data_IF_670349346321
#
_entry.id   IF_670349346321
#
_cell.length_a   1.000
_cell.length_b   1.000
_cell.length_c   1.000
_cell.angle_alpha   90.00
_cell.angle_beta   90.00
_cell.angle_gamma   90.00
#
_symmetry.space_group_name_H-M   'P 1'
#
loop_
_entity.id
_entity.type
_entity.pdbx_description
1 polymer ?
#
# COMPACT_ATOMS: atom_id res chain seq x y z
N UNK A 1 -5.01 16.41 35.56
CA UNK A 1 -6.05 15.65 36.56
C UNK A 1 -6.89 14.58 35.52
N UNK A 2 -6.73 13.04 36.25
CA UNK A 2 -7.80 12.21 35.31
C UNK A 2 -9.73 12.39 35.88
N UNK A 3 -9.82 12.73 34.24
CA UNK A 3 -11.81 12.56 34.52
C UNK A 3 -11.91 10.84 35.43
N UNK A 4 -12.69 10.84 35.92
CA UNK A 4 -13.27 9.77 36.48
C UNK A 4 -15.25 9.99 36.40
N UNK A 5 -15.39 8.80 35.91
CA UNK A 5 -17.00 8.31 35.69
C UNK A 5 -17.51 9.65 34.30
N UNK A 6 -18.56 9.43 34.28
CA UNK A 6 -19.54 10.00 32.90
C UNK A 6 -20.24 8.75 31.99
N UNK A 7 -19.97 8.75 30.80
CA UNK A 7 -20.10 8.05 29.79
C UNK A 7 -19.22 7.11 29.71
N UNK A 8 -19.58 5.93 28.53
CA UNK A 8 -18.69 4.47 28.24
C UNK A 8 -17.78 5.13 27.32
N UNK A 9 -16.64 5.01 27.23
CA UNK A 9 -15.77 5.27 25.67
C UNK A 9 -15.82 3.81 25.29
N UNK A 10 -15.14 3.63 23.96
CA UNK A 10 -14.87 2.56 23.07
C UNK A 10 -14.09 1.46 24.09
N UNK A 11 -14.79 0.29 23.63
CA UNK A 11 -14.10 -0.68 24.73
C UNK A 11 -12.57 -1.33 24.10
N UNK A 12 -11.38 -1.61 24.70
CA UNK A 12 -10.57 -1.57 24.68
C UNK A 12 -10.41 -3.32 24.10
N UNK A 13 -10.14 -3.70 22.74
CA UNK A 13 -9.69 -4.97 22.68
C UNK A 13 -8.44 -5.90 22.70
N UNK A 14 -8.95 -6.96 23.12
CA UNK A 14 -7.97 -7.98 24.03
C UNK A 14 -6.80 -8.47 23.24
N UNK A 15 -7.14 -8.04 21.37
CA UNK A 15 -5.98 -9.02 21.35
C UNK A 15 -4.52 -8.54 20.76
N UNK A 16 -3.58 -8.57 19.97
CA UNK A 16 -2.27 -8.02 19.86
C UNK A 16 -1.77 -7.44 18.23
N UNK A 17 -1.48 -6.66 18.56
CA UNK A 17 -1.09 -5.87 16.84
C UNK A 17 -0.23 -6.71 16.29
N UNK A 18 -0.17 -7.07 14.33
CA UNK A 18 0.83 -7.92 14.01
C UNK A 18 2.15 -7.45 14.04
N UNK A 19 2.72 -5.95 14.56
CA UNK A 19 3.57 -5.99 14.93
C UNK A 19 4.15 -5.29 16.28
N UNK A 20 4.13 -5.87 17.50
CA UNK A 20 4.45 -5.20 18.51
C UNK A 20 5.83 -3.80 18.55
N UNK A 21 7.24 -4.50 18.25
CA UNK A 21 8.13 -3.85 18.20
C UNK A 21 8.26 -2.67 17.49
N UNK A 22 7.59 -2.54 16.43
CA UNK A 22 7.71 -1.19 15.66
C UNK A 22 7.39 -0.14 15.64
N UNK A 23 8.22 0.90 15.44
CA UNK A 23 7.01 2.46 15.85
C UNK A 23 5.87 2.66 14.89
N UNK A 24 5.26 2.97 15.41
CA UNK A 24 3.95 3.03 15.20
C UNK A 24 3.56 4.88 14.94
N UNK A 25 3.36 4.91 13.97
CA UNK A 25 2.97 5.89 12.81
C UNK A 25 2.39 6.59 12.29
N UNK A 26 1.43 7.17 11.88
CA UNK A 26 0.13 8.17 11.69
C UNK A 26 -0.07 7.55 10.13
N UNK A 27 1.17 7.72 9.30
CA UNK A 27 0.87 7.32 7.99
C UNK A 27 2.22 6.68 7.17
N UNK A 28 2.46 6.03 6.58
CA UNK A 28 3.68 5.41 5.78
C UNK A 28 4.53 6.44 5.40
N UNK A 29 3.89 7.72 4.11
CA UNK A 29 4.52 8.63 3.93
C UNK A 29 5.23 9.36 5.09
N UNK A 30 4.26 9.67 6.37
CA UNK A 30 4.99 10.63 7.41
C UNK A 30 6.29 9.25 8.07
N UNK A 31 5.89 8.10 7.99
CA UNK A 31 6.84 7.35 8.64
C UNK A 31 8.09 7.37 8.23
N UNK A 32 7.91 7.69 6.56
CA UNK A 32 9.35 7.52 5.75
C UNK A 32 10.37 9.25 5.85
N UNK A 33 8.95 10.37 6.10
CA UNK A 33 9.98 12.12 6.56
C UNK A 33 10.40 11.70 7.88
N UNK A 34 9.97 10.54 9.29
CA UNK A 34 10.34 10.78 10.35
C UNK A 34 11.42 9.76 10.41
N UNK A 35 11.78 8.81 9.68
CA UNK A 35 13.22 8.04 9.38
C UNK A 35 13.74 8.80 8.50
N UNK A 36 13.77 9.80 7.64
CA UNK A 36 14.60 10.57 6.69
C UNK A 36 15.59 11.68 7.64
N UNK A 37 14.73 12.11 8.71
CA UNK A 37 14.94 12.68 9.86
C UNK A 37 16.08 12.00 10.75
N UNK A 38 15.53 11.03 11.46
CA UNK A 38 16.33 9.72 12.47
C UNK A 38 17.83 9.92 11.77
N UNK A 39 17.98 9.28 10.07
CA UNK A 39 19.06 8.81 9.18
C UNK A 39 19.35 10.19 9.33
N UNK A 40 19.54 11.15 9.43
CA UNK A 40 19.36 12.39 8.03
C UNK A 40 20.13 12.29 6.89
N UNK A 41 18.96 11.79 6.30
CA UNK A 41 18.81 11.66 4.99
C UNK A 41 18.20 12.88 4.30
N UNK A 42 19.09 13.70 3.10
CA UNK A 42 18.34 14.29 2.71
C UNK A 42 18.25 14.56 0.89
N UNK A 43 18.74 13.01 0.89
CA UNK A 43 18.88 13.29 -1.19
C UNK A 43 18.18 11.48 -0.80
N UNK A 44 17.24 11.20 -1.76
CA UNK A 44 16.39 9.97 -1.73
C UNK A 44 16.40 9.49 -3.43
N UNK A 45 16.72 8.49 -3.80
CA UNK A 45 16.36 7.98 -5.01
C UNK A 45 15.67 6.86 -5.22
N UNK A 46 14.34 7.44 -6.05
CA UNK A 46 12.81 6.83 -5.56
C UNK A 46 12.71 6.26 -7.55
N UNK A 47 11.76 5.15 -6.99
CA UNK A 47 11.46 4.80 -8.58
C UNK A 47 10.66 6.01 -9.06
N UNK A 48 10.46 5.86 -10.32
CA UNK A 48 9.42 6.41 -11.46
C UNK A 48 7.98 6.05 -11.00
N UNK A 49 7.86 4.26 -10.73
CA UNK A 49 6.58 3.75 -10.31
C UNK A 49 6.52 3.99 -8.72
N UNK A 50 6.18 4.99 -8.43
CA UNK A 50 5.79 5.87 -7.51
C UNK A 50 4.34 6.51 -7.18
N UNK A 51 3.55 6.72 -6.39
CA UNK A 51 2.72 7.66 -5.76
C UNK A 51 2.82 8.65 -5.88
N UNK A 52 2.26 9.87 -5.89
CA UNK A 52 2.25 11.58 -5.86
C UNK A 52 2.59 11.78 -4.57
N UNK A 53 1.31 10.60 -3.68
CA UNK A 53 1.74 11.46 -2.31
C UNK A 53 3.33 11.52 -1.97
N UNK A 54 3.49 10.10 -2.10
CA UNK A 54 4.97 10.19 -1.19
C UNK A 54 5.81 11.00 -1.88
N UNK A 55 6.16 10.95 -3.27
CA UNK A 55 6.70 12.18 -3.84
C UNK A 55 6.19 13.76 -3.44
N UNK A 56 5.39 14.05 -3.50
CA UNK A 56 5.17 15.48 -2.42
C UNK A 56 5.13 15.78 -1.05
N UNK A 57 5.10 14.60 -0.47
CA UNK A 57 5.64 14.55 1.10
C UNK A 57 6.99 14.91 0.92
N UNK A 58 8.26 14.35 0.45
CA UNK A 58 9.53 14.26 0.43
C UNK A 58 9.73 15.57 -0.41
N UNK A 59 9.61 15.96 -1.00
CA UNK A 59 9.47 17.48 -1.61
C UNK A 59 9.22 18.77 -0.68
N UNK A 60 8.25 18.89 -0.04
CA UNK A 60 7.87 19.50 0.90
C UNK A 60 8.65 20.01 1.83
N UNK A 61 9.34 18.51 2.66
CA UNK A 61 10.08 18.42 3.32
C UNK A 61 11.44 18.68 3.06
N UNK A 62 11.51 19.37 1.74
CA UNK A 62 13.53 19.79 1.71
C UNK A 62 13.89 18.65 0.89
N UNK A 63 13.90 17.45 0.79
CA UNK A 63 14.07 15.96 0.41
C UNK A 63 14.33 15.88 -0.87
N UNK A 64 15.88 15.98 -1.34
CA UNK A 64 16.24 15.82 -2.55
C UNK A 64 15.91 14.69 -3.32
N UNK A 65 15.23 14.86 -4.39
CA UNK A 65 14.76 13.38 -5.28
C UNK A 65 15.43 13.49 -6.35
N UNK A 66 15.90 11.84 -6.42
CA UNK A 66 16.29 11.43 -8.15
C UNK A 66 15.84 10.23 -8.33
N UNK A 67 15.26 9.71 -9.34
CA UNK A 67 14.33 8.50 -9.67
C UNK A 67 15.06 7.46 -10.62
N UNK A 68 14.70 6.46 -10.74
CA UNK A 68 15.36 4.76 -11.11
C UNK A 68 13.71 4.35 -12.06
N UNK A 69 14.16 3.93 -12.85
CA UNK A 69 12.90 3.25 -13.52
C UNK A 69 12.97 1.60 -13.18
N UNK A 70 11.73 0.99 -13.84
CA UNK A 70 12.01 -0.66 -13.27
C UNK A 70 11.33 -1.41 -14.33
N UNK A 71 12.16 -2.66 -14.39
CA UNK A 71 12.20 -3.55 -15.90
C UNK A 71 10.97 -4.60 -15.09
N UNK A 72 10.56 -5.17 -16.44
CA UNK A 72 8.76 -6.00 -16.41
C UNK A 72 8.70 -7.06 -15.59
N UNK A 73 9.59 -7.15 -14.72
CA UNK A 73 9.87 -8.10 -13.55
C UNK A 73 9.76 -6.96 -11.82
N UNK A 74 9.54 -5.46 -12.41
CA UNK A 74 10.00 -5.12 -11.07
C UNK A 74 11.08 -4.68 -10.75
N UNK A 75 12.06 -5.30 -11.29
CA UNK A 75 13.31 -4.90 -10.78
C UNK A 75 14.48 -3.48 -10.96
N UNK A 76 14.70 -3.27 -9.81
CA UNK A 76 14.92 -1.67 -9.75
C UNK A 76 16.52 -1.43 -10.78
N UNK A 77 16.15 -0.13 -11.88
CA UNK A 77 17.36 0.06 -12.73
C UNK A 77 17.93 0.92 -12.22
N UNK A 78 19.26 0.82 -11.26
CA UNK A 78 19.82 1.75 -10.01
C UNK A 78 21.17 1.83 -10.96
N UNK A 79 22.52 2.59 -10.68
CA UNK A 79 23.43 2.88 -10.81
C UNK A 79 24.12 1.68 -10.06
N UNK A 80 25.55 2.00 -10.65
CA UNK A 80 26.14 0.52 -9.57
C UNK A 80 26.85 1.15 -8.54
N UNK A 81 26.47 2.35 -8.25
CA UNK A 81 26.84 3.51 -6.90
C UNK A 81 25.95 4.61 -7.07
N UNK A 82 25.83 4.61 -5.81
CA UNK A 82 25.14 6.10 -5.05
C UNK A 82 26.38 7.05 -4.91
N UNK A 83 25.75 8.48 -4.92
CA UNK A 83 26.39 9.64 -4.11
C UNK A 83 26.58 9.28 -2.68
N UNK A 84 27.38 9.92 -1.87
CA UNK A 84 27.32 10.05 -0.87
C UNK A 84 26.18 10.32 0.28
N UNK A 85 25.54 9.68 0.93
CA UNK A 85 24.28 10.05 1.96
C UNK A 85 23.22 9.75 1.17
N UNK A 86 23.37 9.32 -0.14
CA UNK A 86 21.79 9.07 -1.17
C UNK A 86 21.15 7.47 -0.17
N UNK A 87 19.60 7.57 0.10
CA UNK A 87 19.30 6.63 -0.02
C UNK A 87 18.44 5.91 -0.89
N UNK A 88 18.09 4.44 -1.40
CA UNK A 88 17.62 3.95 -2.44
C UNK A 88 16.46 3.57 -1.35
N UNK A 89 15.43 4.01 -2.29
CA UNK A 89 14.09 3.23 -1.70
C UNK A 89 13.19 2.93 -2.48
N UNK A 90 13.79 1.54 -2.49
CA UNK A 90 13.31 0.33 -2.85
C UNK A 90 11.73 0.15 -2.66
N UNK A 91 10.58 -0.40 -3.76
CA UNK A 91 9.11 -0.79 -3.46
C UNK A 91 8.55 -1.87 -3.50
N UNK A 92 8.19 -2.53 -2.61
CA UNK A 92 7.83 -4.05 -2.74
C UNK A 92 6.60 -4.28 -3.31
N UNK A 93 6.22 -4.18 -5.08
CA UNK A 93 5.15 -3.99 -5.40
C UNK A 93 4.72 -5.48 -5.12
N UNK A 94 2.89 -5.77 -5.17
CA UNK A 94 2.35 -6.88 -4.69
C UNK A 94 2.94 -7.88 -4.30
N UNK A 95 4.14 -7.61 -3.28
CA UNK A 95 5.05 -8.20 -2.54
C UNK A 95 5.34 -9.06 -3.56
N UNK A 96 6.43 -9.04 -4.45
CA UNK A 96 7.31 -9.31 -5.30
C UNK A 96 8.78 -9.34 -4.54
N UNK A 97 9.01 -8.42 -4.16
CA UNK A 97 10.37 -8.31 -3.06
C UNK A 97 10.67 -8.96 -2.52
N UNK A 98 11.80 -9.96 -2.79
CA UNK A 98 12.23 -11.27 -1.86
C UNK A 98 13.47 -10.59 -0.83
N UNK A 99 13.39 -11.23 0.10
CA UNK A 99 14.45 -11.30 1.18
C UNK A 99 15.85 -11.30 0.73
N UNK A 100 16.17 -12.37 -0.34
CA UNK A 100 17.31 -12.02 -0.84
C UNK A 100 17.86 -10.63 -1.89
N UNK A 101 16.73 -10.55 -2.62
CA UNK A 101 16.84 -9.44 -3.54
C UNK A 101 17.33 -8.17 -2.47
N UNK A 102 16.44 -8.33 -1.22
CA UNK A 102 17.04 -7.03 -0.33
C UNK A 102 18.06 -6.74 0.21
N UNK A 103 18.66 -8.49 0.71
CA UNK A 103 19.91 -8.50 1.16
C UNK A 103 20.67 -7.66 0.08
N UNK A 104 20.96 -8.43 -1.38
CA UNK A 104 21.68 -7.80 -2.48
C UNK A 104 21.56 -6.50 -2.10
N UNK A 105 20.36 -5.37 -2.76
CA UNK A 105 20.65 -4.77 -2.47
C UNK A 105 21.16 -3.61 -0.79
N UNK A 106 20.97 -4.11 0.45
CA UNK A 106 21.49 -3.99 1.53
C UNK A 106 22.82 -3.74 1.77
N UNK A 107 23.52 -4.72 0.79
CA UNK A 107 25.08 -5.82 0.78
C UNK A 107 25.36 -4.53 0.02
N UNK A 108 24.92 -3.91 -1.22
CA UNK A 108 25.69 -2.99 -2.14
C UNK A 108 25.63 -1.52 -1.89
N UNK A 109 24.79 -1.07 -1.39
CA UNK A 109 24.18 0.38 -1.14
C UNK A 109 24.26 0.70 0.21
N UNK A 110 24.49 0.07 1.26
CA UNK A 110 24.49 0.20 2.79
C UNK A 110 23.36 0.85 3.24
N UNK A 111 22.47 2.20 2.15
CA UNK A 111 21.63 2.86 2.92
C UNK A 111 20.53 2.66 1.73
N UNK A 112 19.40 1.98 2.38
CA UNK A 112 18.37 1.40 2.04
C UNK A 112 17.34 1.59 2.53
N UNK A 113 15.94 1.86 2.29
CA UNK A 113 14.54 1.92 2.74
C UNK A 113 13.91 1.05 2.05
N UNK A 114 12.85 -0.18 2.53
CA UNK A 114 11.99 -0.73 2.40
C UNK A 114 10.76 -0.23 2.56
N UNK A 115 9.87 0.07 1.17
CA UNK A 115 8.46 0.34 1.19
C UNK A 115 7.70 -0.96 1.40
N UNK A 116 6.97 -2.02 2.30
CA UNK A 116 6.13 -2.79 2.33
C UNK A 116 4.63 -2.35 2.34
N UNK A 117 4.13 -1.11 1.40
CA UNK A 117 2.83 -0.90 1.32
C UNK A 117 1.69 -1.82 0.99
N UNK A 118 2.59 -2.90 0.03
CA UNK A 118 1.57 -4.05 -0.81
C UNK A 118 2.20 -5.54 -0.37
N UNK A 119 3.24 -5.54 0.78
CA UNK A 119 3.73 -6.77 1.69
C UNK A 119 3.23 -6.21 2.89
N UNK A 120 2.54 -6.01 3.24
CA UNK A 120 2.81 -5.87 5.14
C UNK A 120 2.60 -7.46 5.86
N UNK A 121 2.40 -8.38 5.59
CA UNK A 121 3.02 -9.69 6.26
C UNK A 121 4.18 -10.45 5.98
N UNK A 122 5.20 -9.89 4.68
CA UNK A 122 6.59 -9.72 4.95
C UNK A 122 7.19 -9.50 6.32
N UNK A 123 8.21 -10.27 7.13
CA UNK A 123 8.93 -9.50 8.12
C UNK A 123 9.92 -8.92 7.70
N UNK A 124 10.28 -7.47 8.32
CA UNK A 124 11.71 -6.64 8.13
C UNK A 124 12.35 -7.40 8.50
N UNK A 125 13.80 -7.38 7.98
CA UNK A 125 14.93 -7.99 8.34
C UNK A 125 15.68 -7.31 8.74
N UNK A 126 16.58 -7.40 9.75
CA UNK A 126 17.28 -6.97 10.96
C UNK A 126 18.31 -6.08 10.22
N UNK A 127 18.15 -4.95 10.38
CA UNK A 127 19.17 -3.67 9.87
C UNK A 127 18.46 -2.96 8.68
N UNK A 128 17.57 -3.07 7.97
CA UNK A 128 16.96 -2.87 7.09
C UNK A 128 16.02 -1.71 7.72
N UNK A 129 16.14 -0.62 6.97
CA UNK A 129 14.78 0.76 7.59
C UNK A 129 13.89 -0.06 6.48
N UNK A 130 12.27 -0.40 6.93
CA UNK A 130 11.71 -1.10 6.57
C UNK A 130 10.08 0.01 6.54
N UNK A 131 9.08 0.15 5.93
CA UNK A 131 8.21 0.90 6.36
C UNK A 131 6.62 0.15 6.03
N UNK A 132 5.39 0.14 6.42
CA UNK A 132 4.43 -0.66 6.37
C UNK A 132 3.29 0.25 6.28
N UNK A 133 2.26 0.36 5.39
CA UNK A 133 0.73 0.83 5.81
C UNK A 133 -0.01 0.34 5.79
N UNK A 134 -0.66 0.06 7.25
CA UNK A 134 -1.95 -0.29 7.84
C UNK A 134 -3.14 -0.40 6.90
N UNK A 135 -3.36 0.64 6.40
CA UNK A 135 -4.57 1.16 5.38
C UNK A 135 -4.99 0.80 4.18
N UNK A 136 -3.59 -0.42 3.51
CA UNK A 136 -3.54 -1.09 2.47
C UNK A 136 -4.44 -2.14 2.35
N UNK A 137 -4.17 -2.95 3.66
CA UNK A 137 -4.69 -4.59 4.13
C UNK A 137 -6.01 -4.05 5.25
N UNK A 138 -5.96 -2.73 6.29
CA UNK A 138 -7.49 -2.75 7.30
C UNK A 138 -8.35 -1.54 7.10
N UNK A 139 -9.40 -2.05 7.35
CA UNK A 139 -10.46 -0.90 7.39
C UNK A 139 -9.95 0.38 8.60
N UNK A 140 -8.38 1.47 8.61
CA UNK A 140 -8.75 2.10 9.24
C UNK A 140 -8.82 3.49 9.24
N UNK A 141 -8.33 4.53 10.01
CA UNK A 141 -8.72 6.14 9.62
C UNK A 141 -7.07 6.63 9.43
N UNK A 142 -6.17 5.88 10.08
CA UNK A 142 -4.51 6.21 9.83
C UNK A 142 -3.57 4.76 10.47
N UNK A 143 -2.25 5.26 10.03
CA UNK A 143 -1.68 3.31 10.72
C UNK A 143 -0.81 3.55 9.99
N UNK A 144 0.70 3.17 10.24
CA UNK A 144 1.93 3.01 9.66
C UNK A 144 2.90 2.49 10.89
N UNK A 145 3.63 1.21 9.67
CA UNK A 145 4.64 0.91 11.33
C UNK A 145 6.30 0.89 10.65
N UNK A 146 7.24 1.40 11.33
CA UNK A 146 8.25 1.83 10.60
C UNK A 146 9.26 0.72 11.69
N UNK A 147 10.12 -0.33 10.89
CA UNK A 147 11.16 -0.99 11.49
C UNK A 147 12.19 -0.52 11.43
N UNK A 148 13.66 0.28 12.21
CA UNK A 148 14.13 0.98 12.21
C UNK A 148 15.08 0.65 13.27
N UNK A 149 16.33 0.65 13.14
CA UNK A 149 17.20 0.63 14.74
C UNK A 149 17.84 1.90 14.75
N UNK A 150 17.68 3.13 13.87
CA UNK A 150 17.65 4.23 14.37
C UNK A 150 16.89 4.54 15.77
N UNK A 151 17.80 5.22 16.55
CA UNK A 151 17.07 5.80 17.83
C UNK A 151 16.26 7.39 17.26
N UNK A 152 15.08 7.49 18.11
CA UNK A 152 14.14 8.07 17.69
C UNK A 152 15.07 9.73 18.36
N UNK A 153 14.88 10.88 17.61
CA UNK A 153 15.63 12.20 18.36
C UNK A 153 14.87 13.01 18.58
N UNK A 154 13.29 12.91 18.38
CA UNK A 154 12.26 14.28 18.28
C UNK A 154 11.21 13.78 18.88
N UNK A 155 10.63 13.96 19.48
CA UNK A 155 9.35 13.29 20.45
C UNK A 155 7.67 13.89 19.14
N UNK A 156 7.19 12.81 19.08
CA UNK A 156 5.93 13.21 18.37
C UNK A 156 4.91 13.34 18.88
N UNK A 157 3.66 13.68 18.86
CA UNK A 157 2.36 14.20 19.06
C UNK A 157 1.56 12.84 18.85
N UNK A 158 0.73 12.46 19.55
CA UNK A 158 -0.22 11.39 18.95
C UNK A 158 -1.43 11.84 17.78
N UNK A 159 -1.75 11.14 17.08
CA UNK A 159 -2.95 11.49 16.17
C UNK A 159 -4.28 11.46 16.79
N UNK A 160 -5.29 11.87 15.74
CA UNK A 160 -6.57 11.70 16.94
C UNK A 160 -7.29 11.84 15.38
N UNK A 161 -7.98 10.36 15.37
CA UNK A 161 -8.50 9.60 14.10
C UNK A 161 -10.23 9.44 14.33
N UNK A 162 -10.35 9.75 15.51
CA UNK A 162 -12.06 9.55 15.50
C UNK A 162 -12.94 9.95 14.87
N UNK A 163 -12.73 11.63 13.84
CA UNK A 163 -13.36 12.02 13.03
C UNK A 163 -13.26 11.64 11.31
N UNK A 164 -12.75 10.92 11.57
CA UNK A 164 -11.72 9.84 10.21
C UNK A 164 -12.73 8.78 10.07
N UNK A 165 -13.50 8.08 10.61
CA UNK A 165 -13.81 6.79 10.86
C UNK A 165 -15.08 7.00 9.81
N UNK A 166 -15.76 7.90 9.74
CA UNK A 166 -17.15 8.57 8.48
C UNK A 166 -16.87 7.43 7.29
N UNK A 167 -16.30 7.52 6.67
CA UNK A 167 -17.08 6.77 5.66
C UNK A 167 -16.01 4.85 5.90
N UNK A 168 -15.74 4.68 6.68
CA UNK A 168 -15.49 3.23 7.04
C UNK A 168 -16.61 3.09 7.96
N UNK A 169 -17.14 3.27 8.75
CA UNK A 169 -18.61 3.04 9.40
C UNK A 169 -19.04 2.91 8.47
N UNK A 170 -19.51 4.28 7.19
CA UNK A 170 -20.73 3.72 6.53
C UNK A 170 -20.45 3.29 5.24
N UNK A 171 -19.35 3.00 5.18
CA UNK A 171 -19.25 2.09 4.00
C UNK A 171 -19.80 0.12 4.57
N UNK A 172 -19.30 0.25 6.15
CA UNK A 172 -19.55 -1.18 7.09
C UNK A 172 -21.50 -1.17 6.96
N UNK A 173 -21.78 -0.31 7.42
CA UNK A 173 -23.23 0.06 7.54
C UNK A 173 -24.06 0.06 6.31
N UNK A 174 -23.99 0.67 5.41
CA UNK A 174 -24.23 0.97 4.04
C UNK A 174 -23.92 0.18 2.64
N UNK A 175 -23.09 1.34 2.36
CA UNK A 175 -22.44 0.66 0.92
C UNK A 175 -20.95 1.74 0.37
N UNK A 176 -20.39 1.36 -0.49
CA UNK A 176 -19.13 2.47 -0.60
C UNK A 176 -19.42 3.26 -1.57
N UNK A 177 -20.35 3.45 -2.48
CA UNK A 177 -20.59 4.46 -3.25
C UNK A 177 -21.60 5.57 -2.58
N UNK A 178 -21.98 5.89 -1.60
CA UNK A 178 -22.89 6.40 -0.33
C UNK A 178 -21.68 7.56 0.46
N UNK A 179 -20.90 6.78 0.63
CA UNK A 179 -19.35 7.52 1.27
C UNK A 179 -18.15 7.19 0.67
N UNK A 180 -18.05 7.83 -1.02
CA UNK A 180 -16.69 7.67 -1.79
C UNK A 180 -16.16 9.22 -1.73
N UNK A 181 -17.36 10.61 -1.53
CA UNK A 181 -17.10 11.63 -1.54
C UNK A 181 -16.39 11.60 -0.03
N UNK A 182 -16.63 11.40 1.12
CA UNK A 182 -16.59 11.65 2.30
C UNK A 182 -14.66 10.56 2.64
N UNK A 183 -15.14 9.74 1.80
CA UNK A 183 -13.38 8.99 1.54
C UNK A 183 -12.09 9.43 1.12
N UNK A 184 -12.45 10.36 -0.04
CA UNK A 184 -12.01 11.26 -1.35
C UNK A 184 -11.16 12.66 -0.32
N UNK A 185 -12.69 13.46 0.65
CA UNK A 185 -11.89 14.38 1.61
C UNK A 185 -10.99 13.73 2.48
N UNK A 186 -11.14 13.01 3.47
CA UNK A 186 -9.97 12.27 4.20
C UNK A 186 -9.00 11.86 3.56
N UNK A 187 -9.04 11.06 2.50
CA UNK A 187 -7.68 11.45 2.33
C UNK A 187 -6.65 12.63 1.40
N UNK A 188 -7.86 13.72 1.02
CA UNK A 188 -7.35 15.11 0.75
C UNK A 188 -6.40 15.50 2.21
N UNK A 189 -7.17 14.93 3.17
CA UNK A 189 -6.35 16.32 4.77
C UNK A 189 -5.17 15.71 4.96
N UNK A 190 -4.93 14.61 4.48
CA UNK A 190 -3.61 14.00 4.39
C UNK A 190 -2.56 14.68 3.83
N UNK A 191 -2.29 15.62 2.54
CA UNK A 191 -1.91 16.31 1.68
C UNK A 191 -0.69 16.71 2.40
N UNK A 192 -0.85 17.54 3.84
CA UNK A 192 0.53 18.15 4.21
C UNK A 192 0.75 17.18 5.53
N UNK A 193 0.39 16.69 6.07
CA UNK A 193 0.56 15.87 7.50
C UNK A 193 2.30 15.48 7.80
N UNK A 194 2.35 15.90 8.82
CA UNK A 194 3.83 15.55 9.28
C UNK A 194 3.65 14.17 10.20
N UNK A 195 4.84 14.13 10.41
CA UNK A 195 4.87 12.53 11.28
C UNK A 195 4.27 12.98 12.46
N UNK A 196 3.40 11.87 12.58
CA UNK A 196 2.63 11.79 14.57
C UNK A 196 2.41 10.77 15.05
N UNK A 197 2.26 10.03 16.24
CA UNK A 197 2.49 8.99 16.67
C UNK A 197 1.27 7.89 16.10
N UNK A 198 0.75 7.06 15.86
CA UNK A 198 -0.40 6.09 15.43
C UNK A 198 -1.52 6.74 16.24
N UNK A 199 -2.95 6.55 15.86
CA UNK A 199 -4.16 7.19 16.68
C UNK A 199 -3.88 6.04 17.63
N UNK A 200 -5.01 5.93 19.23
CA UNK A 200 -4.90 5.05 19.90
C UNK A 200 -5.91 4.03 19.42
N UNK A 201 -7.18 4.93 18.75
CA UNK A 201 -8.17 4.50 17.81
C UNK A 201 -7.47 3.28 17.26
N UNK A 202 -6.87 3.96 16.17
CA UNK A 202 -5.79 2.73 15.29
C UNK A 202 -4.97 1.70 15.58
N UNK A 203 -4.51 1.79 16.62
CA UNK A 203 -3.99 0.78 17.63
C UNK A 203 -5.02 -0.15 18.51
N UNK A 204 -6.19 0.47 18.44
CA UNK A 204 -7.00 -0.41 19.64
C UNK A 204 -7.60 -1.58 18.83
N UNK A 205 -8.40 -0.81 17.28
CA UNK A 205 -8.45 -1.54 16.08
C UNK A 205 -7.77 -2.69 15.85
N UNK A 206 -6.79 -2.46 15.34
CA UNK A 206 -5.60 -3.64 15.13
C UNK A 206 -5.37 -4.43 16.02
N UNK A 207 -5.51 -4.24 17.59
CA UNK A 207 -5.88 -5.25 18.05
C UNK A 207 -6.67 -6.50 17.89
N UNK A 208 -7.87 -6.20 17.56
CA UNK A 208 -8.61 -6.95 17.88
C UNK A 208 -9.26 -7.44 15.69
N UNK A 209 -7.80 -7.61 14.84
CA UNK A 209 -7.85 -8.22 13.73
C UNK A 209 -7.20 -9.83 14.11
N UNK A 210 -7.96 -10.68 13.46
CA UNK A 210 -7.03 -12.33 13.25
C UNK A 210 -6.84 -12.54 12.04
N UNK A 211 -5.13 -11.98 12.20
CA UNK A 211 -3.98 -12.17 11.36
C UNK A 211 -4.23 -12.92 10.65
N UNK A 212 -4.47 -14.22 11.02
CA UNK A 212 -4.18 -15.51 10.19
C UNK A 212 -5.41 -16.31 9.50
N UNK A 213 -6.17 -15.85 10.00
CA UNK A 213 -7.65 -15.53 9.18
C UNK A 213 -7.84 -14.85 7.82
N UNK A 214 -7.10 -13.86 8.31
CA UNK A 214 -6.86 -12.28 6.68
C UNK A 214 -6.17 -13.11 5.98
N UNK A 215 -4.64 -13.44 6.17
CA UNK A 215 -3.69 -13.96 5.60
C UNK A 215 -4.42 -15.16 4.89
N UNK A 216 -5.16 -16.16 5.51
CA UNK A 216 -5.76 -17.63 4.64
C UNK A 216 -6.43 -17.16 3.88
N UNK A 217 -7.68 -16.14 4.36
CA UNK A 217 -8.44 -15.47 3.24
C UNK A 217 -8.65 -15.27 2.24
N UNK A 218 -7.20 -13.55 2.13
CA UNK A 218 -6.16 -13.72 0.81
C UNK A 218 -5.85 -14.37 0.01
N UNK A 219 -5.03 -15.44 0.57
CA UNK A 219 -4.33 -16.47 -0.39
C UNK A 219 -5.29 -17.21 -0.77
N UNK A 220 -6.74 -18.06 -0.37
CA UNK A 220 -7.56 -18.99 -0.63
C UNK A 220 -7.96 -17.81 -2.11
N UNK A 221 -8.46 -16.90 -1.46
CA UNK A 221 -9.39 -15.43 -2.89
C UNK A 221 -8.46 -15.57 -3.81
N UNK A 222 -6.87 -15.41 -3.58
CA UNK A 222 -5.68 -15.14 -4.58
C UNK A 222 -5.77 -16.63 -5.85
N UNK A 223 -6.02 -17.57 -4.86
CA UNK A 223 -5.14 -18.92 -5.54
C UNK A 223 -6.74 -19.35 -6.49
N UNK A 224 -8.11 -18.81 -6.18
CA UNK A 224 -9.06 -18.73 -6.39
C UNK A 224 -9.03 -17.96 -7.68
N UNK A 225 -9.04 -16.81 -7.76
CA UNK A 225 -8.95 -15.42 -9.04
C UNK A 225 -7.51 -16.34 -9.71
N UNK A 226 -6.62 -16.70 -9.50
CA UNK A 226 -5.82 -17.58 -10.34
C UNK A 226 -6.03 -18.90 -10.87
N UNK A 227 -6.90 -19.23 -10.54
CA UNK A 227 -7.16 -21.12 -11.22
C UNK A 227 -8.43 -19.89 -12.67
N UNK A 228 -8.93 -18.92 -12.95
CA UNK A 228 -9.69 -18.28 -13.77
C UNK A 228 -8.75 -17.55 -14.75
N UNK A 229 -7.62 -16.64 -14.10
CA UNK A 229 -6.80 -15.82 -15.10
C UNK A 229 -5.46 -16.45 -15.06
N UNK A 230 -4.67 -17.18 -14.24
CA UNK A 230 -3.24 -17.49 -14.28
C UNK A 230 -2.68 -18.00 -15.70
N UNK A 231 -3.17 -18.72 -16.59
CA UNK A 231 -2.89 -19.01 -17.45
C UNK A 231 -2.74 -17.92 -18.87
N UNK A 232 -3.76 -16.72 -18.60
CA UNK A 232 -3.87 -15.40 -19.64
C UNK A 232 -3.38 -14.54 -18.76
N UNK A 233 -2.69 -14.38 -17.68
CA UNK A 233 -1.90 -13.28 -17.21
C UNK A 233 -0.44 -13.53 -17.62
N UNK A 234 0.36 -12.55 -17.98
CA UNK A 234 1.66 -12.90 -18.94
C UNK A 234 2.29 -12.40 -17.48
N UNK A 235 2.23 -11.78 -16.20
CA UNK A 235 3.33 -11.08 -15.22
C UNK A 235 3.90 -12.37 -14.82
N UNK A 236 4.94 -12.30 -14.44
CA UNK A 236 5.92 -13.67 -13.73
C UNK A 236 5.60 -13.38 -12.11
N UNK A 237 4.13 -12.90 -11.66
CA UNK A 237 4.09 -12.56 -10.16
C UNK A 237 4.17 -13.77 -9.46
N UNK A 238 4.77 -14.14 -8.32
CA UNK A 238 4.17 -15.17 -7.57
C UNK A 238 3.72 -14.30 -6.42
N UNK A 239 2.47 -15.96 -5.62
CA UNK A 239 1.72 -15.19 -4.89
C UNK A 239 2.56 -15.15 -3.52
N UNK A 240 2.29 -13.51 -2.55
CA UNK A 240 2.94 -13.68 -1.50
C UNK A 240 2.37 -13.80 -0.57
N UNK A 241 2.99 -13.85 0.83
CA UNK A 241 2.13 -14.28 1.94
C UNK A 241 1.10 -13.12 2.57
N UNK A 242 -0.05 -13.38 1.94
CA UNK A 242 -1.57 -12.75 2.41
C UNK A 242 -1.40 -11.67 1.44
N UNK A 243 -1.78 -11.92 0.21
CA UNK A 243 -1.21 -10.64 -0.45
C UNK A 243 -2.08 -9.82 -0.59
N UNK A 244 -1.65 -8.58 -1.57
CA UNK A 244 -2.37 -7.15 -1.19
C UNK A 244 -3.56 -7.02 -2.40
N UNK A 245 -3.46 -7.49 -3.00
CA UNK A 245 -4.34 -7.84 -4.38
C UNK A 245 -3.93 -8.76 -5.68
N UNK A 246 -5.04 -9.75 -6.54
CA UNK A 246 -4.62 -10.40 -7.34
C UNK A 246 -3.82 -9.27 -8.90
N UNK A 247 -2.82 -9.24 -8.95
CA UNK A 247 -2.37 -8.63 -10.39
C UNK A 247 -2.53 -9.12 -11.58
N UNK A 248 -3.97 -8.55 -12.07
CA UNK A 248 -4.26 -9.42 -13.59
C UNK A 248 -3.84 -8.18 -15.03
N UNK A 249 -3.20 -8.53 -15.80
CA UNK A 249 -2.53 -7.40 -16.79
C UNK A 249 -3.49 -8.06 -17.78
N UNK A 250 -4.27 -6.76 -18.33
CA UNK A 250 -5.04 -6.67 -19.44
C UNK A 250 -4.47 -5.31 -20.85
N UNK A 251 -4.21 -5.66 -21.77
CA UNK A 251 -3.67 -4.60 -22.80
C UNK A 251 -4.88 -3.75 -22.89
N UNK A 252 -4.99 -2.74 -22.85
CA UNK A 252 -6.49 -1.74 -22.44
C UNK A 252 -6.90 -1.48 -21.26
N UNK A 253 -6.24 -1.60 -20.10
CA UNK A 253 -7.14 -2.08 -18.47
C UNK A 253 -7.75 -0.35 -18.13
N UNK A 254 -7.23 0.30 -19.08
CA UNK A 254 -7.87 1.52 -18.62
C UNK A 254 -9.10 1.29 -18.88
N UNK A 255 -9.32 1.05 -20.39
CA UNK A 255 -10.97 1.14 -20.71
C UNK A 255 -11.75 -0.23 -20.08
N UNK A 256 -11.29 -1.16 -19.59
CA UNK A 256 -11.63 -2.25 -19.15
C UNK A 256 -12.04 -2.04 -17.53
N UNK A 257 -11.45 -0.96 -16.68
CA UNK A 257 -11.59 -0.74 -15.46
C UNK A 257 -12.67 0.34 -15.69
N UNK A 258 -13.26 0.54 -16.98
CA UNK A 258 -14.68 1.51 -16.81
C UNK A 258 -15.61 0.89 -17.57
N UNK A 259 -15.40 0.06 -18.15
CA UNK A 259 -16.74 -1.18 -18.17
C UNK A 259 -16.94 -2.05 -16.85
N UNK A 260 -16.08 -2.17 -16.22
CA UNK A 260 -16.00 -3.13 -14.79
C UNK A 260 -16.46 -1.80 -13.46
N UNK A 261 -16.54 -1.15 -13.77
CA UNK A 261 -17.15 0.23 -12.89
C UNK A 261 -18.69 0.24 -12.55
N UNK A 262 -19.21 -0.51 -14.11
CA UNK A 262 -20.50 -0.14 -15.24
C UNK A 262 -21.50 -1.57 -14.36
N UNK A 263 -20.44 -2.68 -14.10
CA UNK A 263 -21.48 -3.63 -13.39
C UNK A 263 -20.94 -3.63 -11.78
N UNK A 264 -20.74 -2.36 -11.19
CA UNK A 264 -20.27 -2.68 -9.95
C UNK A 264 -18.68 -3.27 -9.53
N UNK A 265 -17.68 -3.44 -10.11
CA UNK A 265 -16.85 -3.96 -9.83
C UNK A 265 -15.63 -2.63 -9.89
N UNK A 266 -15.29 -2.06 -8.78
CA UNK A 266 -14.76 -0.97 -8.67
C UNK A 266 -13.26 -1.50 -8.75
N UNK A 267 -12.29 -1.28 -9.99
CA UNK A 267 -11.06 -1.55 -9.71
C UNK A 267 -9.94 -0.08 -9.67
N UNK A 268 -9.38 -0.09 -8.65
CA UNK A 268 -8.78 1.34 -8.59
C UNK A 268 -7.47 1.39 -9.42
N UNK A 269 -7.24 2.34 -9.51
CA UNK A 269 -5.62 2.78 -10.55
C UNK A 269 -4.62 3.10 -9.36
N UNK A 270 -3.89 2.27 -9.36
CA UNK A 270 -2.71 2.95 -8.77
C UNK A 270 -1.72 3.71 -9.45
N UNK A 271 -1.19 4.40 -8.91
CA UNK A 271 -0.05 5.61 -9.66
C UNK A 271 -1.20 6.21 -10.83
N UNK A 272 -1.75 6.89 -10.70
CA UNK A 272 -2.75 7.70 -11.60
C UNK A 272 -1.58 8.66 -12.30
N UNK A 273 -0.78 9.36 -11.22
CA UNK A 273 0.33 10.23 -11.88
C UNK A 273 1.28 9.73 -12.82
N UNK A 274 1.70 8.73 -12.75
CA UNK A 274 2.61 7.53 -13.24
C UNK A 274 1.59 7.73 -15.14
N UNK A 275 0.33 7.94 -15.31
CA UNK A 275 -0.04 7.50 -16.35
C UNK A 275 -0.16 8.67 -17.27
N UNK A 276 -0.11 10.01 -15.65
CA UNK A 276 0.30 11.47 -16.41
C UNK A 276 1.74 11.71 -16.72
N UNK A 277 2.57 11.48 -15.97
CA UNK A 277 3.50 12.05 -16.22
C UNK A 277 4.71 10.98 -17.36
N UNK A 278 4.49 9.65 -17.10
CA UNK A 278 5.32 8.50 -17.83
C UNK A 278 5.61 8.44 -18.94
N UNK A 279 6.72 8.21 -20.03
CA UNK A 279 6.46 7.93 -21.10
C UNK A 279 5.79 6.82 -21.66
N UNK A 280 4.94 7.09 -22.93
CA UNK A 280 4.26 5.60 -23.41
C UNK A 280 4.66 4.50 -23.00
N UNK A 281 6.21 4.69 -23.80
CA UNK A 281 6.96 3.32 -24.27
C UNK A 281 7.36 2.59 -22.86
N UNK A 282 7.51 3.48 -21.59
CA UNK A 282 8.00 2.73 -20.48
C UNK A 282 7.00 1.63 -19.63
N UNK A 283 7.61 0.88 -19.11
CA UNK A 283 7.25 0.24 -18.02
C UNK A 283 6.39 0.33 -17.07
N UNK A 284 6.55 1.47 -17.00
CA UNK A 284 5.96 1.79 -15.53
C UNK A 284 4.57 2.55 -16.13
N UNK A 285 4.44 3.47 -17.42
CA UNK A 285 3.21 3.46 -17.89
C UNK A 285 2.49 2.65 -17.99
N UNK A 286 3.22 1.18 -18.99
CA UNK A 286 2.03 0.31 -19.58
C UNK A 286 1.69 -0.45 -18.03
N UNK A 287 2.47 -0.62 -17.08
CA UNK A 287 1.68 -1.80 -15.76
C UNK A 287 0.37 -0.53 -15.03
N UNK A 288 0.92 0.84 -14.70
CA UNK A 288 0.02 1.35 -14.17
C UNK A 288 -1.51 1.72 -15.29
N UNK A 289 -1.17 1.78 -16.28
CA UNK A 289 -2.35 1.38 -17.31
C UNK A 289 -3.26 0.08 -17.84
N UNK A 290 -2.55 -0.70 -17.31
CA UNK A 290 -2.50 -2.26 -17.99
C UNK A 290 -2.62 -3.05 -16.81
N UNK A 291 -2.11 -2.96 -15.71
CA UNK A 291 -2.94 -4.16 -14.53
C UNK A 291 -3.97 -3.66 -13.41
N UNK A 292 -4.48 -4.58 -13.89
CA UNK A 292 -5.94 -4.44 -13.25
C UNK A 292 -5.54 -5.12 -11.45
N UNK A 293 -5.88 -4.44 -10.21
CA UNK A 293 -5.74 -4.84 -8.72
C UNK A 293 -7.12 -5.57 -8.54
N UNK A 294 -7.22 -7.07 -9.20
CA UNK A 294 -8.44 -7.74 -8.50
C UNK A 294 -8.51 -7.65 -7.24
N UNK A 295 -9.72 -7.34 -6.56
CA UNK A 295 -9.85 -7.37 -5.28
C UNK A 295 -9.48 -8.85 -4.33
N UNK A 296 -8.93 -9.19 -3.33
CA UNK A 296 -8.68 -10.83 -2.91
C UNK A 296 -8.63 -11.05 -1.38
N UNK A 297 -8.96 -9.60 -0.73
CA UNK A 297 -9.05 -8.90 0.45
C UNK A 297 -9.75 -9.97 1.04
N UNK A 298 -9.63 -9.85 2.77
CA UNK A 298 -10.76 -10.43 3.58
C UNK A 298 -12.16 -10.46 3.76
N UNK A 299 -12.57 -9.32 3.01
CA UNK A 299 -14.02 -8.85 2.85
C UNK A 299 -14.70 -9.83 2.43
N UNK A 300 -14.22 -10.66 1.26
CA UNK A 300 -14.30 -11.35 0.37
C UNK A 300 -14.42 -12.90 0.80
N UNK A 301 -14.90 -13.80 0.06
CA UNK A 301 -15.25 -15.33 0.18
C UNK A 301 -14.70 -15.71 -1.30
N UNK A 302 -14.51 -17.51 -1.63
CA UNK A 302 -14.29 -17.44 -2.77
C UNK A 302 -15.54 -17.12 -3.75
N UNK A 303 -16.71 -17.47 -3.51
CA UNK A 303 -17.74 -17.27 -3.94
C UNK A 303 -17.77 -15.80 -5.01
N UNK A 304 -17.27 -14.77 -3.63
CA UNK A 304 -17.62 -13.10 -4.60
C UNK A 304 -16.03 -13.54 -5.18
N UNK A 305 -14.92 -14.41 -5.70
CA UNK A 305 -13.98 -14.37 -6.42
C UNK A 305 -14.50 -14.81 -8.21
N UNK A 306 -15.74 -15.89 -7.55
CA UNK A 306 -16.31 -16.36 -9.35
C UNK A 306 -17.30 -15.19 -9.74
N UNK A 307 -17.71 -14.50 -9.05
CA UNK A 307 -18.73 -13.40 -9.15
C UNK A 307 -17.77 -11.77 -9.51
N UNK A 308 -16.45 -11.86 -9.27
CA UNK A 308 -15.11 -11.21 -10.08
C UNK A 308 -14.69 -11.67 -11.59
N UNK A 309 -14.91 -12.85 -11.51
CA UNK A 309 -14.43 -13.56 -12.84
C UNK A 309 -15.34 -13.28 -13.44
N UNK A 310 -16.76 -13.87 -13.37
CA UNK A 310 -18.31 -13.42 -14.13
C UNK A 310 -18.16 -12.00 -14.52
N UNK A 311 -17.81 -11.03 -14.20
CA UNK A 311 -17.94 -9.51 -14.36
C UNK A 311 -16.73 -9.30 -14.87
N UNK A 312 -15.61 -9.66 -14.90
CA UNK A 312 -14.54 -9.37 -15.50
C UNK A 312 -14.41 -9.76 -17.18
N UNK A 313 -15.17 -11.02 -16.93
CA UNK A 313 -15.15 -12.09 -18.16
C UNK A 313 -16.18 -10.88 -19.72
N UNK A 314 -17.24 -10.62 -18.70
CA UNK A 314 -18.38 -10.23 -19.02
C UNK A 314 -17.69 -9.04 -19.97
N UNK A 315 -16.87 -7.78 -18.97
CA UNK A 315 -16.83 -6.58 -19.35
C UNK A 315 -15.39 -7.13 -20.72
N UNK A 316 -14.48 -8.05 -20.58
CA UNK A 316 -13.66 -7.94 -21.53
C UNK A 316 -14.28 -8.50 -22.66
N UNK A 317 -15.79 -9.53 -23.14
CA UNK A 317 -16.06 -9.67 -23.91
C UNK A 317 -16.93 -8.68 -24.52
N UNK A 318 -17.69 -7.23 -23.99
CA UNK A 318 -17.71 -6.41 -24.57
C UNK A 318 -16.74 -5.56 -24.94
N UNK A 319 -15.55 -5.36 -24.36
CA UNK A 319 -14.88 -4.57 -25.11
C UNK A 319 -14.03 -4.90 -26.19
N UNK A 320 -14.39 -6.26 -26.36
CA UNK A 320 -13.90 -7.34 -27.39
C UNK A 320 -14.98 -7.08 -28.66
N UNK A 321 -16.10 -7.08 -28.36
CA UNK A 321 -17.45 -6.86 -29.59
C UNK A 321 -17.13 -5.21 -29.88
N UNK A 322 -16.72 -4.09 -29.34
CA UNK A 322 -16.56 -2.60 -29.56
C UNK A 322 -15.08 -2.37 -30.68
N UNK A 323 -14.78 -3.70 -31.06
CA UNK A 323 -13.63 -3.14 -32.19
C UNK A 323 -14.46 -2.95 -33.38
#
# INVERSE_FOLDING_TARGET
MKEIGGYLELEELAGEEYYKDMYRLNLGRTALLYLCRLRGCKKLLLPYFLCDSVIKSCRHAGIDLEYYHVDSNLTPQVPDSLESGTYLYLVNYYGQLTDETILYYKKKYQHIIVDHTHAFFQRPLPGVDTIYSCRKFFGLPDGAYLSTDASPVLPLHQDLSGSRMEHLLGRYEKDAASYYSTMLDNASSFQQESPKLMSRLTQNLLKGIDYERVIERREINYRRLDKYFGDRNPLPFQMPRGPFTYPFYYPKGIKLRKLTASCKLYLPTYWNNVIQHATAESVEYDYASNILPLPCDQRYNPQDMDAVADRLYAAIKDLERKK
#
